data_IF_722098267636
#
_entry.id   IF_722098267636
#
_cell.length_a   1.000
_cell.length_b   1.000
_cell.length_c   1.000
_cell.angle_alpha   90.00
_cell.angle_beta   90.00
_cell.angle_gamma   90.00
#
_symmetry.space_group_name_H-M   'P 1'
#
loop_
_entity.id
_entity.type
_entity.pdbx_description
1 polymer ?
#
# COMPACT_ATOMS: atom_id res chain seq x y z
N UNK A 1 17.23 -13.13 13.27
CA UNK A 1 16.25 -13.24 11.62
C UNK A 1 14.70 -13.11 12.06
N UNK A 2 14.28 -11.98 12.26
CA UNK A 2 12.76 -12.10 12.37
C UNK A 2 12.24 -11.61 10.54
N UNK A 3 11.65 -12.53 10.50
CA UNK A 3 10.73 -12.38 8.70
C UNK A 3 10.29 -11.29 9.33
N UNK A 4 10.78 -9.67 8.93
CA UNK A 4 9.66 -8.61 9.26
C UNK A 4 9.28 -8.25 7.71
N UNK A 5 8.30 -9.34 7.49
CA UNK A 5 7.74 -9.56 6.24
C UNK A 5 6.48 -7.84 6.54
N UNK A 6 7.27 -6.86 6.30
CA UNK A 6 6.56 -5.53 6.51
C UNK A 6 4.93 -5.60 5.69
N UNK A 7 3.76 -5.43 6.04
CA UNK A 7 2.49 -5.40 5.52
C UNK A 7 2.60 -4.88 4.06
N UNK A 8 3.42 -4.27 4.06
CA UNK A 8 3.68 -3.71 2.42
C UNK A 8 3.95 -4.79 1.83
N UNK A 9 4.78 -5.91 2.04
CA UNK A 9 5.90 -6.52 1.32
C UNK A 9 4.87 -7.69 1.14
N UNK A 10 3.76 -8.37 1.76
CA UNK A 10 2.66 -8.95 1.98
C UNK A 10 1.52 -8.82 0.91
N UNK A 11 1.49 -7.52 0.67
CA UNK A 11 0.38 -6.92 -0.62
C UNK A 11 1.69 -7.07 -1.57
N UNK A 12 2.61 -7.35 -1.86
CA UNK A 12 3.58 -7.16 -3.49
C UNK A 12 3.68 -8.53 -3.42
N UNK A 13 3.43 -9.65 -2.61
CA UNK A 13 3.69 -10.82 -3.07
C UNK A 13 2.19 -11.42 -3.83
N UNK A 14 1.30 -10.86 -3.44
CA UNK A 14 -0.59 -11.66 -3.88
C UNK A 14 -0.44 -11.04 -5.13
N UNK A 15 0.02 -9.57 -5.17
CA UNK A 15 0.51 -8.96 -6.65
C UNK A 15 1.04 -9.82 -7.47
N UNK A 16 2.13 -10.64 -7.25
CA UNK A 16 3.05 -10.97 -8.08
C UNK A 16 2.36 -12.53 -8.34
N UNK A 17 1.67 -13.15 -7.07
CA UNK A 17 0.88 -14.49 -7.32
C UNK A 17 -0.31 -14.26 -8.52
N UNK A 18 -0.75 -13.20 -8.45
CA UNK A 18 -2.31 -12.32 -9.29
C UNK A 18 -1.35 -12.73 -10.70
N UNK A 19 -0.49 -11.94 -11.05
CA UNK A 19 0.24 -11.73 -12.29
C UNK A 19 0.71 -13.21 -12.92
N UNK A 20 1.18 -14.01 -12.24
CA UNK A 20 1.55 -15.42 -12.44
C UNK A 20 0.62 -16.15 -12.95
N UNK A 21 -0.68 -16.13 -11.96
CA UNK A 21 -2.37 -16.84 -12.32
C UNK A 21 -2.63 -16.10 -14.03
N UNK A 22 -2.68 -15.15 -13.87
CA UNK A 22 -3.51 -14.43 -15.40
C UNK A 22 -2.52 -15.15 -16.12
N UNK A 23 -1.35 -15.01 -16.39
CA UNK A 23 -0.12 -15.57 -17.52
C UNK A 23 -1.25 -17.48 -17.74
N UNK A 24 -0.83 -18.30 -16.76
CA UNK A 24 -0.95 -19.23 -16.62
C UNK A 24 -2.82 -19.29 -17.62
N UNK A 25 -4.07 -18.19 -17.19
CA UNK A 25 -5.09 -18.43 -17.34
C UNK A 25 -4.96 -17.92 -19.29
N UNK A 26 -4.37 -16.96 -19.85
CA UNK A 26 -4.14 -16.48 -21.27
C UNK A 26 -3.31 -17.85 -21.82
N UNK A 27 -2.28 -18.02 -21.45
CA UNK A 27 -1.75 -19.67 -22.02
C UNK A 27 -2.81 -20.73 -22.15
N UNK A 28 -3.48 -21.15 -21.29
CA UNK A 28 -4.42 -21.98 -21.26
C UNK A 28 -5.85 -21.45 -22.26
N UNK A 29 -6.25 -20.33 -21.61
CA UNK A 29 -7.23 -19.40 -23.31
C UNK A 29 -7.03 -19.88 -24.58
N UNK A 30 -5.47 -19.62 -24.71
CA UNK A 30 -5.29 -19.75 -26.32
C UNK A 30 -4.56 -21.26 -26.91
N UNK A 31 -4.26 -21.65 -25.86
CA UNK A 31 -4.29 -23.12 -26.21
C UNK A 31 -5.47 -24.15 -26.66
N UNK A 32 -6.92 -23.82 -25.78
CA UNK A 32 -8.25 -24.05 -25.93
C UNK A 32 -8.48 -24.83 -27.30
N UNK A 33 -8.66 -24.00 -28.02
CA UNK A 33 -8.54 -24.04 -29.85
C UNK A 33 -7.78 -25.48 -30.11
N UNK A 34 -6.98 -25.64 -29.72
CA UNK A 34 -6.01 -26.52 -30.06
C UNK A 34 -6.47 -28.00 -30.05
N UNK A 35 -7.01 -28.16 -28.76
CA UNK A 35 -7.65 -29.28 -28.13
C UNK A 35 -9.31 -29.83 -28.75
N UNK A 36 -9.81 -28.41 -28.91
CA UNK A 36 -11.17 -29.15 -29.87
C UNK A 36 -11.53 -29.23 -31.77
N UNK A 37 -10.08 -28.72 -31.76
CA UNK A 37 -9.56 -29.12 -33.06
C UNK A 37 -9.30 -30.39 -33.96
N UNK A 38 -8.68 -31.36 -32.69
CA UNK A 38 -8.74 -32.53 -32.38
C UNK A 38 -10.07 -33.28 -32.68
N UNK A 39 -11.25 -32.67 -31.83
CA UNK A 39 -12.37 -33.28 -31.81
C UNK A 39 -13.01 -33.21 -33.15
N UNK A 40 -12.79 -31.59 -33.19
CA UNK A 40 -13.48 -31.66 -35.12
C UNK A 40 -12.91 -32.29 -36.31
N UNK A 41 -11.25 -33.04 -36.36
CA UNK A 41 -11.22 -33.74 -37.05
C UNK A 41 -11.51 -35.18 -37.17
N UNK A 42 -11.68 -36.00 -35.61
CA UNK A 42 -12.05 -37.13 -35.60
C UNK A 42 -13.89 -37.37 -35.85
N UNK A 43 -14.31 -36.19 -35.97
CA UNK A 43 -15.84 -35.75 -36.52
C UNK A 43 -16.10 -35.80 -37.67
N UNK A 44 -15.00 -35.36 -39.02
CA UNK A 44 -14.89 -35.43 -40.08
C UNK A 44 -14.43 -36.82 -40.51
N UNK A 45 -13.58 -37.72 -39.91
CA UNK A 45 -13.21 -38.78 -40.53
C UNK A 45 -14.52 -39.64 -40.36
N UNK A 46 -14.97 -39.48 -39.39
CA UNK A 46 -16.49 -40.40 -38.73
C UNK A 46 -17.52 -39.90 -39.90
N UNK A 47 -17.38 -38.56 -40.61
CA UNK A 47 -18.36 -38.38 -41.52
C UNK A 47 -17.87 -38.78 -42.65
N UNK A 48 -16.68 -38.98 -43.31
CA UNK A 48 -15.81 -39.84 -44.38
C UNK A 48 -16.52 -40.98 -44.03
N UNK A 49 -15.85 -41.62 -43.67
CA UNK A 49 -16.52 -43.09 -43.43
C UNK A 49 -18.01 -43.63 -43.64
N UNK A 50 -19.10 -42.52 -43.17
CA UNK A 50 -20.06 -42.69 -43.67
C UNK A 50 -20.73 -42.11 -44.82
N UNK A 51 -19.97 -41.21 -45.48
CA UNK A 51 -19.88 -40.65 -47.16
C UNK A 51 -19.63 -42.06 -47.86
N UNK A 52 -18.56 -42.26 -47.50
CA UNK A 52 -17.57 -43.96 -48.43
C UNK A 52 -18.49 -44.90 -48.54
N UNK A 53 -19.31 -44.82 -47.24
CA UNK A 53 -19.84 -46.77 -47.12
C UNK A 53 -21.51 -45.96 -47.76
N UNK A 54 -21.55 -45.47 -48.07
CA UNK A 54 -23.19 -44.81 -48.30
C UNK A 54 -23.29 -44.58 -50.27
N UNK A 55 -21.97 -43.99 -50.48
CA UNK A 55 -21.44 -44.47 -51.86
C UNK A 55 -21.21 -46.02 -52.37
N UNK A 56 -21.04 -46.78 -51.52
CA UNK A 56 -20.16 -47.78 -52.00
C UNK A 56 -21.95 -48.79 -51.84
N UNK A 57 -22.80 -47.92 -51.02
CA UNK A 57 -24.10 -49.12 -50.81
C UNK A 57 -25.20 -48.53 -52.51
N UNK A 58 -24.85 -47.29 -52.75
CA UNK A 58 -25.30 -46.71 -54.00
C UNK A 58 -24.55 -47.40 -55.66
N UNK A 59 -23.53 -48.02 -55.27
CA UNK A 59 -22.80 -48.63 -56.14
C UNK A 59 -23.52 -50.33 -56.17
N UNK A 60 -23.56 -50.64 -55.17
CA UNK A 60 -24.28 -52.55 -54.90
C UNK A 60 -25.79 -52.40 -55.41
N UNK A 61 -26.23 -51.11 -55.16
CA UNK A 61 -27.64 -50.91 -55.74
C UNK A 61 -27.87 -50.61 -56.79
N UNK A 62 -26.87 -50.32 -57.64
CA UNK A 62 -27.00 -50.03 -59.16
C UNK A 62 -26.62 -51.63 -59.77
N UNK A 63 -25.78 -51.80 -59.49
CA UNK A 63 -25.38 -53.21 -59.85
C UNK A 63 -26.62 -54.40 -59.79
N UNK A 64 -26.98 -54.54 -58.34
CA UNK A 64 -28.11 -55.26 -58.57
C UNK A 64 -29.29 -54.82 -59.20
N UNK A 65 -29.44 -53.65 -59.63
CA UNK A 65 -30.33 -53.15 -60.58
C UNK A 65 -30.32 -53.53 -62.02
N UNK A 66 -28.82 -53.22 -62.25
CA UNK A 66 -27.93 -53.75 -63.90
C UNK A 66 -28.73 -56.52 -63.83
N UNK A 67 -28.49 -56.36 -62.70
CA UNK A 67 -28.63 -57.82 -62.64
C UNK A 67 -29.86 -58.46 -63.09
N UNK A 68 -30.56 -57.24 -62.13
CA UNK A 68 -31.73 -57.53 -62.72
C UNK A 68 -32.63 -57.36 -63.90
N UNK A 69 -32.33 -56.34 -64.63
CA UNK A 69 -32.72 -55.70 -65.95
C UNK A 69 -31.73 -56.81 -66.85
N UNK A 70 -30.71 -57.63 -66.71
CA UNK A 70 -29.74 -58.78 -67.17
C UNK A 70 -30.61 -59.85 -67.30
N UNK A 71 -31.35 -60.47 -65.88
CA UNK A 71 -32.03 -61.32 -65.47
C UNK A 71 -33.70 -61.51 -66.42
N UNK A 72 -34.08 -60.28 -66.85
CA UNK A 72 -35.54 -59.73 -67.49
C UNK A 72 -34.99 -59.53 -68.96
N UNK A 73 -34.20 -59.23 -69.03
CA UNK A 73 -33.68 -58.66 -71.16
C UNK A 73 -33.37 -60.04 -71.40
N UNK A 74 -34.07 -60.29 -72.97
CA UNK A 74 -34.13 -61.54 -73.49
C UNK A 74 -32.85 -60.50 -74.57
N UNK A 75 -31.53 -59.54 -74.77
CA UNK A 75 -30.95 -58.97 -75.25
C UNK A 75 -29.76 -58.25 -74.86
N UNK A 76 -29.07 -58.19 -75.91
CA UNK A 76 -27.38 -57.98 -75.77
C UNK A 76 -26.71 -57.75 -74.45
N UNK A 77 -26.18 -58.51 -73.71
CA UNK A 77 -25.75 -59.00 -72.19
C UNK A 77 -24.12 -57.90 -72.58
N UNK A 78 -23.95 -57.62 -73.77
CA UNK A 78 -22.51 -56.72 -74.11
C UNK A 78 -23.14 -55.13 -73.64
N UNK A 79 -24.13 -54.93 -73.99
CA UNK A 79 -24.61 -53.02 -73.48
C UNK A 79 -24.74 -53.47 -72.20
N UNK A 80 -24.89 -53.95 -71.45
CA UNK A 80 -25.52 -54.30 -69.94
C UNK A 80 -23.61 -53.77 -69.37
N UNK A 81 -23.02 -55.31 -69.67
CA UNK A 81 -21.95 -55.06 -69.28
C UNK A 81 -20.93 -53.32 -69.65
N UNK A 82 -21.13 -53.09 -70.08
CA UNK A 82 -20.58 -51.41 -70.82
C UNK A 82 -20.93 -50.56 -69.91
N UNK A 83 -22.25 -50.38 -69.72
CA UNK A 83 -22.85 -49.87 -68.91
C UNK A 83 -22.57 -49.87 -66.84
N UNK A 84 -22.27 -50.92 -66.90
CA UNK A 84 -22.01 -51.71 -65.63
C UNK A 84 -20.79 -51.49 -65.28
N UNK A 85 -19.55 -51.21 -66.15
CA UNK A 85 -18.38 -50.54 -66.09
C UNK A 85 -18.48 -49.08 -66.21
N UNK A 86 -18.72 -48.38 -67.14
CA UNK A 86 -18.90 -47.02 -66.86
C UNK A 86 -19.66 -46.68 -65.41
N UNK A 87 -20.37 -47.18 -64.69
CA UNK A 87 -21.31 -46.67 -63.51
C UNK A 87 -20.44 -47.16 -62.56
N UNK A 88 -19.63 -48.45 -62.45
CA UNK A 88 -18.63 -49.00 -61.39
C UNK A 88 -17.22 -47.84 -61.43
N UNK A 89 -16.74 -47.64 -62.71
CA UNK A 89 -15.79 -46.51 -62.73
C UNK A 89 -16.05 -44.79 -62.66
N UNK A 90 -17.37 -44.69 -62.56
CA UNK A 90 -17.86 -43.17 -62.08
C UNK A 90 -17.68 -43.54 -61.13
N UNK A 91 -17.79 -44.40 -60.19
CA UNK A 91 -18.58 -44.81 -58.64
C UNK A 91 -17.01 -44.16 -57.85
N UNK A 92 -16.09 -45.52 -58.64
CA UNK A 92 -14.15 -45.40 -58.27
C UNK A 92 -13.97 -43.93 -58.36
N UNK A 93 -14.00 -43.40 -59.76
CA UNK A 93 -13.42 -41.74 -59.80
C UNK A 93 -14.36 -40.80 -58.75
N UNK A 94 -15.20 -40.97 -58.37
CA UNK A 94 -15.93 -40.31 -57.19
C UNK A 94 -15.35 -40.40 -55.86
N UNK A 95 -15.11 -41.59 -55.53
CA UNK A 95 -14.33 -42.00 -54.48
C UNK A 95 -13.22 -41.02 -53.98
N UNK A 96 -12.51 -42.01 -55.17
CA UNK A 96 -11.03 -41.36 -55.57
C UNK A 96 -10.61 -39.93 -55.35
N UNK A 97 -11.54 -38.84 -56.09
CA UNK A 97 -11.43 -37.38 -56.58
C UNK A 97 -11.96 -37.59 -54.67
N UNK A 98 -13.01 -37.84 -54.61
CA UNK A 98 -13.51 -37.41 -52.62
C UNK A 98 -12.66 -37.69 -51.95
N UNK A 99 -11.95 -38.70 -52.03
CA UNK A 99 -10.43 -38.89 -50.79
C UNK A 99 -9.61 -38.00 -51.10
N UNK A 100 -9.13 -37.93 -52.52
CA UNK A 100 -7.82 -36.89 -52.73
C UNK A 100 -8.44 -35.75 -52.11
N UNK A 101 -10.01 -34.81 -52.18
CA UNK A 101 -10.38 -33.40 -51.99
C UNK A 101 -9.89 -33.39 -50.61
N UNK A 102 -10.24 -34.57 -49.67
CA UNK A 102 -10.27 -34.28 -48.24
C UNK A 102 -9.04 -34.73 -47.64
N UNK A 103 -8.32 -35.45 -47.97
CA UNK A 103 -6.89 -35.52 -47.73
C UNK A 103 -6.07 -34.18 -47.96
N UNK A 104 -6.46 -33.55 -49.44
CA UNK A 104 -5.95 -32.22 -49.53
C UNK A 104 -6.45 -30.88 -48.24
N UNK A 105 -7.80 -31.27 -47.77
CA UNK A 105 -8.14 -30.11 -46.91
C UNK A 105 -7.86 -30.67 -45.47
N UNK A 106 -7.44 -31.64 -44.99
CA UNK A 106 -6.80 -32.25 -43.85
C UNK A 106 -5.47 -31.77 -43.70
N UNK A 107 -4.62 -32.08 -44.84
CA UNK A 107 -3.13 -31.82 -44.22
C UNK A 107 -2.89 -29.77 -44.76
N UNK A 108 -3.90 -29.06 -45.50
CA UNK A 108 -3.63 -27.80 -45.26
C UNK A 108 -4.26 -26.87 -43.77
N UNK A 109 -4.68 -27.76 -43.15
CA UNK A 109 -5.58 -27.59 -41.88
C UNK A 109 -4.63 -27.76 -41.19
N UNK A 110 -4.21 -28.99 -40.55
CA UNK A 110 -2.64 -29.53 -39.98
C UNK A 110 -1.69 -28.63 -40.07
N UNK A 111 -1.40 -28.60 -41.17
CA UNK A 111 -0.35 -26.86 -41.42
C UNK A 111 -0.72 -25.63 -40.92
N UNK A 112 -1.92 -25.43 -41.25
CA UNK A 112 -2.32 -24.02 -40.44
C UNK A 112 -2.23 -24.21 -38.89
N UNK A 113 -2.78 -24.97 -38.57
CA UNK A 113 -2.73 -25.30 -36.91
C UNK A 113 -1.46 -25.12 -36.40
N UNK A 114 -0.55 -25.70 -37.27
CA UNK A 114 0.74 -26.08 -36.81
C UNK A 114 1.08 -24.28 -36.64
N UNK A 115 1.12 -23.84 -37.45
CA UNK A 115 1.43 -22.51 -37.83
C UNK A 115 1.03 -21.55 -36.45
N UNK A 116 -0.45 -21.53 -36.37
CA UNK A 116 -1.12 -21.12 -35.47
C UNK A 116 -0.41 -21.63 -33.91
N UNK A 117 0.15 -22.67 -33.77
CA UNK A 117 0.42 -22.91 -32.45
C UNK A 117 1.89 -22.59 -32.33
N UNK A 118 2.45 -23.12 -32.79
CA UNK A 118 4.21 -21.66 -32.99
C UNK A 118 3.64 -20.40 -33.04
N UNK A 119 3.06 -19.86 -33.79
CA UNK A 119 2.61 -18.17 -33.72
C UNK A 119 2.13 -17.83 -32.34
N UNK A 120 1.46 -18.97 -31.52
CA UNK A 120 0.62 -18.57 -29.98
C UNK A 120 2.10 -18.94 -29.22
N UNK A 121 2.59 -19.34 -29.25
CA UNK A 121 3.98 -19.82 -28.03
C UNK A 121 4.90 -18.98 -28.63
N UNK A 122 5.17 -18.59 -29.39
CA UNK A 122 5.77 -17.17 -30.27
C UNK A 122 5.64 -15.95 -29.04
N UNK A 123 4.38 -15.82 -29.58
CA UNK A 123 3.48 -14.47 -28.66
C UNK A 123 3.54 -14.80 -26.95
N UNK A 124 3.03 -16.24 -26.63
CA UNK A 124 3.12 -16.44 -25.04
C UNK A 124 4.33 -16.07 -24.72
N UNK A 125 5.60 -16.50 -25.29
CA UNK A 125 6.84 -16.32 -24.92
C UNK A 125 7.02 -14.76 -24.65
N UNK A 126 7.25 -13.98 -25.98
CA UNK A 126 7.44 -12.53 -26.09
C UNK A 126 6.71 -11.90 -24.58
N UNK A 127 5.07 -12.35 -24.48
CA UNK A 127 4.61 -11.82 -23.20
C UNK A 127 4.84 -12.09 -22.15
N UNK A 128 5.57 -13.57 -21.81
CA UNK A 128 6.03 -13.84 -20.64
C UNK A 128 7.89 -13.23 -20.82
N UNK A 129 8.22 -13.18 -21.66
CA UNK A 129 9.62 -11.77 -21.31
C UNK A 129 9.18 -10.51 -20.84
N UNK A 130 8.11 -10.23 -21.30
CA UNK A 130 7.71 -8.83 -21.21
C UNK A 130 7.13 -8.38 -19.63
N UNK A 131 6.47 -9.50 -19.36
CA UNK A 131 5.99 -9.46 -18.07
C UNK A 131 6.62 -9.54 -16.65
N UNK A 132 7.88 -10.54 -16.82
CA UNK A 132 9.02 -10.83 -16.51
C UNK A 132 9.80 -9.22 -15.87
N UNK A 133 10.19 -8.63 -16.97
CA UNK A 133 11.08 -7.37 -16.98
C UNK A 133 10.36 -6.15 -16.46
N UNK A 134 8.57 -5.97 -16.22
CA UNK A 134 8.16 -5.38 -15.91
C UNK A 134 7.86 -5.56 -14.27
N UNK A 135 8.09 -7.44 -14.03
CA UNK A 135 7.59 -7.68 -12.29
C UNK A 135 9.48 -7.39 -11.36
N UNK A 136 10.04 -7.27 -12.21
CA UNK A 136 11.77 -6.91 -11.88
C UNK A 136 11.84 -5.16 -11.57
N UNK A 137 11.40 -4.89 -12.67
CA UNK A 137 11.23 -3.61 -12.48
C UNK A 137 10.41 -3.00 -11.59
N UNK A 138 8.96 -3.49 -11.18
CA UNK A 138 8.25 -3.39 -9.98
C UNK A 138 8.55 -3.84 -8.41
N UNK A 139 9.29 -5.07 -8.81
CA UNK A 139 10.44 -5.30 -6.99
C UNK A 139 11.55 -4.35 -6.81
N UNK A 140 12.31 -4.27 -8.07
CA UNK A 140 13.04 -3.09 -7.49
C UNK A 140 12.64 -1.58 -7.11
N UNK A 141 11.20 -1.21 -7.21
CA UNK A 141 10.70 -0.12 -6.57
C UNK A 141 10.01 -0.53 -5.57
N UNK A 142 9.72 -1.47 -5.33
CA UNK A 142 8.79 -2.05 -3.97
C UNK A 142 10.23 -2.03 -3.01
N UNK A 143 11.77 -2.34 -3.18
CA UNK A 143 12.59 -2.66 -2.19
C UNK A 143 12.98 -1.34 -1.57
N UNK A 144 13.13 -0.15 -3.04
CA UNK A 144 13.23 1.29 -2.98
C UNK A 144 12.28 1.93 -1.70
N UNK A 145 11.01 2.00 -1.94
CA UNK A 145 9.69 2.03 -1.15
C UNK A 145 9.88 1.54 0.32
N UNK A 146 10.16 0.09 0.06
CA UNK A 146 10.23 -0.62 1.49
C UNK A 146 11.31 0.43 2.21
N UNK A 147 12.78 0.59 1.72
CA UNK A 147 13.56 0.99 2.67
C UNK A 147 13.68 3.10 3.18
N UNK A 148 12.90 3.08 1.73
CA UNK A 148 12.35 4.54 2.04
C UNK A 148 11.55 5.07 3.43
N UNK A 149 10.52 4.10 3.20
CA UNK A 149 9.47 3.98 4.68
C UNK A 149 9.97 3.72 6.02
N UNK A 150 10.67 2.59 5.94
CA UNK A 150 11.84 2.23 6.89
C UNK A 150 13.10 3.57 7.56
N UNK A 151 13.37 4.33 6.35
CA UNK A 151 14.14 5.36 7.02
C UNK A 151 13.06 6.70 7.28
N UNK A 152 12.17 6.56 6.97
CA UNK A 152 11.12 7.38 7.16
C UNK A 152 10.99 7.25 8.96
N UNK A 153 10.48 5.69 9.10
CA UNK A 153 10.28 5.66 10.71
C UNK A 153 11.43 6.18 11.58
N UNK A 154 12.72 5.35 11.16
CA UNK A 154 14.02 5.70 12.16
C UNK A 154 13.94 7.15 12.06
N UNK A 155 14.20 8.07 11.41
CA UNK A 155 13.69 9.63 11.64
C UNK A 155 12.68 9.54 12.13
N UNK A 156 11.50 9.53 12.37
CA UNK A 156 10.35 10.05 13.11
C UNK A 156 10.82 9.20 14.67
N UNK A 157 11.36 8.12 14.70
CA UNK A 157 11.78 7.96 15.89
C UNK A 157 12.50 8.83 16.40
N UNK A 158 13.77 8.64 15.84
CA UNK A 158 14.67 10.42 16.21
C UNK A 158 14.14 11.45 16.66
N UNK A 159 13.30 11.81 15.55
CA UNK A 159 12.95 13.21 16.01
C UNK A 159 11.73 12.87 17.39
N UNK A 160 11.39 11.60 17.62
CA UNK A 160 10.14 11.40 18.79
C UNK A 160 11.03 11.46 20.03
N UNK A 161 12.42 10.72 20.42
CA UNK A 161 13.49 11.04 20.91
C UNK A 161 13.84 12.18 21.55
N UNK A 162 13.87 13.21 20.47
CA UNK A 162 14.54 14.45 20.33
C UNK A 162 13.93 15.49 21.00
N UNK A 163 12.70 15.23 21.17
CA UNK A 163 11.43 16.21 21.59
C UNK A 163 11.11 15.38 22.85
N UNK A 164 11.00 14.42 23.45
CA UNK A 164 11.22 13.59 24.73
C UNK A 164 12.42 14.34 25.14
N UNK A 165 13.78 14.48 24.97
CA UNK A 165 14.64 14.47 25.79
C UNK A 165 14.87 16.16 25.99
N UNK A 166 14.08 17.20 24.90
CA UNK A 166 13.99 18.65 24.62
C UNK A 166 12.77 18.75 26.07
N UNK A 167 12.00 18.26 26.26
CA UNK A 167 10.47 18.12 27.32
C UNK A 167 11.08 17.84 28.75
N UNK A 168 12.31 16.87 28.46
CA UNK A 168 12.69 16.70 30.05
C UNK A 168 13.81 17.98 30.27
N UNK A 169 15.22 18.45 29.54
CA UNK A 169 15.38 19.78 30.12
C UNK A 169 14.72 20.99 30.28
N UNK A 170 13.70 20.79 29.39
CA UNK A 170 12.74 22.25 29.53
C UNK A 170 12.20 22.27 31.12
N UNK A 171 12.05 21.22 31.25
CA UNK A 171 11.22 20.21 32.92
C UNK A 171 11.98 21.38 34.24
N UNK A 172 13.39 20.22 33.73
CA UNK A 172 14.43 20.48 34.45
C UNK A 172 14.62 21.94 35.06
N UNK A 173 14.60 23.17 33.79
CA UNK A 173 15.05 24.55 33.72
C UNK A 173 14.14 25.32 34.57
N UNK A 174 12.76 24.83 34.32
CA UNK A 174 11.51 25.29 35.51
C UNK A 174 12.14 25.18 36.68
N UNK A 175 11.98 23.70 36.97
CA UNK A 175 12.25 23.62 38.64
C UNK A 175 13.26 23.89 38.84
N UNK A 176 14.39 24.62 38.15
CA UNK A 176 15.69 25.04 39.23
C UNK A 176 15.67 26.72 39.44
N UNK A 177 14.75 27.03 38.15
CA UNK A 177 13.68 28.69 38.21
C UNK A 177 13.35 29.13 39.40
N UNK A 178 12.19 28.07 39.58
CA UNK A 178 11.24 27.52 40.49
C UNK A 178 12.39 27.75 42.02
N UNK A 179 13.04 27.05 42.34
CA UNK A 179 13.54 26.53 43.06
C UNK A 179 14.18 27.99 43.30
N UNK A 180 14.96 28.81 43.08
CA UNK A 180 15.74 29.79 42.74
C UNK A 180 14.62 30.73 43.16
N UNK A 181 13.58 31.02 42.59
CA UNK A 181 13.33 31.75 43.23
C UNK A 181 12.69 32.02 44.43
N UNK A 182 12.22 30.45 44.64
CA UNK A 182 11.57 30.35 45.97
C UNK A 182 12.94 30.61 46.79
N UNK A 183 13.90 30.44 47.01
CA UNK A 183 15.32 31.47 47.63
C UNK A 183 15.56 32.42 47.54
N UNK A 184 15.37 33.14 46.75
CA UNK A 184 14.84 34.58 46.60
C UNK A 184 14.03 35.22 47.44
N UNK A 185 12.42 34.62 47.40
CA UNK A 185 11.36 34.84 48.22
C UNK A 185 11.66 34.29 49.88
N UNK A 186 11.94 34.05 49.87
CA UNK A 186 12.58 33.77 51.16
C UNK A 186 13.14 34.83 52.07
N UNK A 187 14.51 34.62 50.91
CA UNK A 187 15.60 36.16 51.46
C UNK A 187 14.76 37.24 51.61
N UNK A 188 14.07 37.23 50.67
CA UNK A 188 13.41 38.98 50.56
C UNK A 188 12.23 38.93 52.38
N UNK A 189 11.61 37.85 52.51
CA UNK A 189 11.00 37.81 53.43
C UNK A 189 11.31 38.16 54.59
N UNK A 190 12.67 37.62 54.90
CA UNK A 190 13.88 37.72 55.93
C UNK A 190 14.14 39.07 56.41
N UNK A 191 14.69 39.46 54.94
CA UNK A 191 14.96 41.06 54.93
C UNK A 191 13.54 42.03 55.82
N UNK A 192 12.85 41.59 54.91
CA UNK A 192 11.46 42.24 55.85
C UNK A 192 10.76 41.86 57.47
N UNK A 193 11.21 41.10 57.78
CA UNK A 193 11.29 40.27 59.00
C UNK A 193 12.33 41.18 59.63
N UNK A 194 13.68 41.28 59.26
CA UNK A 194 14.50 42.09 59.99
C UNK A 194 14.58 43.73 60.34
N UNK A 195 13.43 44.27 59.52
CA UNK A 195 13.21 45.48 59.27
C UNK A 195 12.27 46.31 60.21
N UNK A 196 11.14 45.08 60.35
CA UNK A 196 9.81 44.77 61.49
C UNK A 196 10.82 44.88 62.91
N UNK A 197 12.10 43.87 62.86
CA UNK A 197 12.34 43.74 64.16
C UNK A 197 13.30 45.14 64.54
N UNK A 198 14.01 45.85 63.30
CA UNK A 198 14.61 47.16 64.01
C UNK A 198 13.86 48.32 63.93
N UNK A 199 12.68 48.32 63.49
CA UNK A 199 11.23 48.71 63.93
C UNK A 199 10.51 48.91 65.23
N UNK A 200 10.38 47.65 65.36
CA UNK A 200 10.61 47.22 66.69
C UNK A 200 11.57 47.86 67.91
N UNK A 201 12.45 47.17 67.51
CA UNK A 201 13.98 47.83 68.64
C UNK A 201 13.54 49.59 68.61
N UNK A 202 13.74 50.20 67.91
CA UNK A 202 13.16 51.70 67.55
C UNK A 202 11.92 52.01 68.14
N UNK A 203 11.30 51.32 68.06
CA UNK A 203 10.18 51.54 69.10
C UNK A 203 10.04 51.80 70.62
N UNK A 204 10.69 50.42 70.72
CA UNK A 204 10.97 49.93 72.31
C UNK A 204 11.64 51.02 73.05
N UNK A 205 13.00 51.51 72.09
CA UNK A 205 13.60 52.49 72.65
C UNK A 205 12.99 54.45 72.62
N UNK A 206 12.13 54.12 71.30
CA UNK A 206 11.42 55.10 71.58
C UNK A 206 10.30 55.69 72.84
N UNK A 207 9.91 54.58 73.37
CA UNK A 207 9.29 54.10 74.80
C UNK A 207 9.92 54.38 75.78
N UNK A 208 11.14 53.91 75.77
CA UNK A 208 12.08 54.27 76.80
C UNK A 208 12.54 55.14 77.06
N UNK A 209 13.05 56.53 75.97
CA UNK A 209 13.52 57.57 75.89
C UNK A 209 11.99 58.40 76.46
N UNK A 210 10.95 58.00 76.13
CA UNK A 210 9.64 58.56 76.77
C UNK A 210 9.32 58.71 77.92
N UNK A 211 9.52 57.20 78.55
CA UNK A 211 9.60 57.26 79.93
C UNK A 211 10.65 58.01 80.77
N UNK A 212 12.19 57.79 80.31
CA UNK A 212 13.10 58.51 80.59
C UNK A 212 12.81 59.90 80.68
N UNK A 213 12.14 60.47 79.69
CA UNK A 213 11.68 62.37 79.71
C UNK A 213 10.65 62.37 80.41
N UNK A 214 9.48 62.23 80.70
CA UNK A 214 8.12 61.53 81.90
C UNK A 214 9.23 61.71 83.36
N UNK A 215 9.80 60.71 83.35
CA UNK A 215 10.77 60.83 84.70
C UNK A 215 11.42 62.16 85.10
N UNK A 216 12.25 62.15 84.21
CA UNK A 216 12.77 63.66 84.30
C UNK A 216 11.95 64.80 84.46
N UNK A 217 10.54 64.86 83.95
CA UNK A 217 10.13 65.74 83.77
C UNK A 217 9.39 65.70 85.55
N UNK A 218 9.14 64.94 85.82
CA UNK A 218 8.91 64.44 87.10
C UNK A 218 9.82 65.08 89.01
N UNK A 219 11.21 64.58 88.38
CA UNK A 219 12.36 64.94 88.97
C UNK A 219 12.29 66.55 89.09
N UNK A 220 12.50 67.06 87.75
CA UNK A 220 12.72 68.22 87.54
C UNK A 220 11.16 69.19 88.25
N UNK A 221 10.03 68.78 87.86
CA UNK A 221 9.10 69.02 88.91
C UNK A 221 8.84 69.39 89.99
N UNK A 222 10.28 68.73 90.73
CA UNK A 222 10.42 68.61 92.63
C UNK A 222 11.08 69.64 92.91
N UNK A 223 11.75 70.45 92.05
CA UNK A 223 12.99 71.23 92.18
C UNK A 223 12.36 72.49 92.22
N UNK A 224 11.92 73.28 91.20
CA UNK A 224 10.84 74.55 91.07
C UNK A 224 9.91 74.56 91.64
N UNK A 225 9.93 75.09 93.02
CA UNK A 225 9.42 75.21 94.47
C UNK A 225 10.02 76.08 95.02
N UNK A 226 11.05 76.57 95.07
CA UNK A 226 11.64 77.91 95.90
C UNK A 226 12.29 78.85 95.44
N UNK A 227 11.77 80.01 95.36
CA UNK A 227 12.90 81.31 95.23
C UNK A 227 13.41 81.77 93.88
N UNK A 228 12.77 83.14 93.31
CA UNK A 228 12.72 84.35 93.91
C UNK A 228 12.74 85.49 92.97
N UNK A 229 11.25 85.91 92.58
CA UNK A 229 10.57 87.35 92.03
C UNK A 229 11.40 88.34 92.08
N UNK A 230 11.34 89.09 90.72
CA UNK A 230 11.46 90.34 90.61
C UNK A 230 12.63 90.92 90.03
N UNK A 231 12.63 91.80 88.59
CA UNK A 231 11.58 92.67 88.49
C UNK A 231 11.93 93.35 86.77
N UNK A 232 11.15 93.03 85.63
CA UNK A 232 10.84 94.52 85.11
C UNK A 232 11.83 95.25 84.62
N UNK A 233 11.87 95.62 83.07
CA UNK A 233 11.18 96.09 82.51
C UNK A 233 11.81 96.43 80.73
N UNK A 234 10.79 96.79 80.17
CA UNK A 234 10.96 97.61 78.44
C UNK A 234 11.36 96.60 77.55
N UNK A 235 10.09 96.50 76.39
CA UNK A 235 9.81 97.02 75.78
C UNK A 235 10.52 97.51 74.32
N UNK A 236 10.21 96.94 73.34
CA UNK A 236 10.39 97.38 71.39
C UNK A 236 11.02 96.70 71.03
N UNK A 237 11.40 95.92 69.99
CA UNK A 237 10.90 96.24 68.60
C UNK A 237 10.59 94.90 67.20
N UNK A 238 9.97 94.93 66.44
CA UNK A 238 9.39 94.27 65.19
C UNK A 238 10.97 93.29 64.51
N UNK A 239 10.10 92.90 63.75
CA UNK A 239 11.04 91.67 62.84
C UNK A 239 11.62 92.48 62.01
N UNK A 240 12.80 91.66 60.80
CA UNK A 240 13.08 91.50 60.06
C UNK A 240 14.56 91.11 59.47
N UNK A 241 14.66 89.81 58.79
CA UNK A 241 13.80 89.36 57.52
C UNK A 241 14.50 88.01 57.12
#
# INVERSE_FOLDING_TARGET
MSDNTSPIDAIFRVQRDAIKHGQNLVALSVKLPADVNETIRGTIDAQMDAQQRTIEFAQDTSNQLLDALESTASGDDETIDDIRESVNNGFDTLLERHADTIDAVDENYEAGIERYDESVEEALDMLDDQLDVLVEVNEDLEDQTVDTIERLADQYDEFQDELEARADDLSETIDEQADEFGDQFVQQLDRYQDQLDTLQERFDDLQGDLEDTVERAREESTVDDTRETAETDDESDAPEA
#
